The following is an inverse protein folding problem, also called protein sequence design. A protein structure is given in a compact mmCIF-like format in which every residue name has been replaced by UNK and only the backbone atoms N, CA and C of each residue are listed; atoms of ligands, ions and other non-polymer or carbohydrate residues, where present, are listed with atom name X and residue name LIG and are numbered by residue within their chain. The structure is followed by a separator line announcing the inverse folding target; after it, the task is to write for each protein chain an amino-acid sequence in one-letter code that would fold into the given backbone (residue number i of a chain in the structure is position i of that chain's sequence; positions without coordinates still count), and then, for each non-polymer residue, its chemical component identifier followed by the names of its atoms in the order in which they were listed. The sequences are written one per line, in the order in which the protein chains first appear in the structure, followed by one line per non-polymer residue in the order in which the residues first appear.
data_IF_558150931652
#
_entry.id   IF_558150931652
#
_cell.length_a   1.000
_cell.length_b   1.000
_cell.length_c   1.000
_cell.angle_alpha   90.00
_cell.angle_beta   90.00
_cell.angle_gamma   90.00
#
_symmetry.space_group_name_H-M   'P 1'
#
loop_
_entity.id
_entity.type
_entity.pdbx_description
1 polymer ?
#
# COMPACT_ATOMS: atom_id res chain seq x y z
N UNK A 1 21.17 -23.28 12.13
CA UNK A 1 19.36 -22.64 12.43
C UNK A 1 18.83 -21.35 11.71
N UNK A 2 18.22 -21.46 10.25
CA UNK A 2 17.70 -22.30 9.41
C UNK A 2 17.83 -21.74 8.21
N UNK A 3 18.01 -21.78 6.83
CA UNK A 3 17.44 -21.48 5.81
C UNK A 3 17.08 -19.57 5.47
N UNK A 4 17.55 -19.14 4.28
CA UNK A 4 17.48 -18.27 3.59
C UNK A 4 16.61 -18.98 2.83
N UNK A 5 15.52 -17.87 2.78
CA UNK A 5 14.15 -17.82 1.53
C UNK A 5 13.50 -16.81 1.21
N UNK A 6 14.18 -15.54 0.68
CA UNK A 6 13.80 -14.57 -0.19
C UNK A 6 13.47 -14.94 -1.42
N UNK A 7 12.43 -15.68 -1.83
CA UNK A 7 11.71 -15.28 -3.33
C UNK A 7 11.86 -14.29 -3.63
N UNK A 8 12.77 -13.89 -4.73
CA UNK A 8 12.52 -12.13 -4.98
C UNK A 8 10.82 -11.82 -5.39
N UNK A 9 11.01 -10.79 -4.33
CA UNK A 9 9.05 -10.26 -4.22
C UNK A 9 9.47 -8.97 -4.60
N UNK A 10 9.09 -8.44 -5.65
CA UNK A 10 9.14 -7.31 -5.93
C UNK A 10 7.90 -6.57 -5.66
N UNK A 11 8.79 -5.76 -4.71
CA UNK A 11 7.78 -4.54 -4.24
C UNK A 11 7.89 -3.35 -4.25
N UNK A 12 7.07 -2.19 -4.39
CA UNK A 12 7.14 -1.10 -4.53
C UNK A 12 6.17 -0.14 -3.61
N UNK A 13 7.02 0.62 -3.32
CA UNK A 13 6.15 2.02 -2.28
C UNK A 13 5.07 2.31 -2.87
N UNK A 14 3.46 2.53 -1.94
CA UNK A 14 2.80 2.85 -2.29
C UNK A 14 1.79 3.65 -0.98
N UNK A 15 1.00 4.22 -1.31
CA UNK A 15 0.36 5.32 -0.75
C UNK A 15 -1.29 4.79 -0.19
N UNK A 16 -1.75 4.54 0.81
CA UNK A 16 -2.96 4.04 1.13
C UNK A 16 -3.73 4.80 1.88
N UNK A 17 -4.83 5.79 0.84
CA UNK A 17 -5.86 7.07 2.08
C UNK A 17 -5.84 5.92 3.01
N UNK A 18 -6.13 7.60 4.05
CA UNK A 18 -6.35 7.31 5.52
C UNK A 18 -8.05 7.53 5.81
N UNK A 19 -9.06 6.74 6.00
CA UNK A 19 -10.29 6.98 6.46
C UNK A 19 -10.25 8.09 7.76
N UNK A 20 -11.50 8.76 8.06
CA UNK A 20 -11.31 9.61 9.06
C UNK A 20 -11.06 10.16 9.71
N UNK A 21 -9.54 10.94 8.82
CA UNK A 21 -8.63 11.63 9.17
C UNK A 21 -9.11 13.51 9.40
N UNK A 22 -10.50 13.20 8.92
CA UNK A 22 -10.87 14.69 8.41
C UNK A 22 -9.98 15.35 7.43
N UNK A 23 -9.33 14.82 6.62
CA UNK A 23 -8.52 15.15 5.42
C UNK A 23 -7.92 14.61 4.51
N UNK A 24 -7.53 14.53 3.55
CA UNK A 24 -6.68 13.85 2.69
C UNK A 24 -5.48 13.54 2.74
N UNK A 25 -5.39 12.29 4.03
CA UNK A 25 -3.83 11.67 4.40
C UNK A 25 -4.05 10.57 3.87
N UNK A 26 -2.39 10.38 3.18
CA UNK A 26 -1.77 9.03 2.21
C UNK A 26 -0.60 8.91 3.36
N UNK A 27 -0.96 7.23 3.81
CA UNK A 27 0.07 6.57 4.60
C UNK A 27 1.01 5.61 3.43
N UNK A 28 1.97 6.02 3.78
CA UNK A 28 2.72 5.29 2.62
C UNK A 28 2.82 3.86 3.42
N UNK A 29 3.30 2.77 2.35
CA UNK A 29 3.01 1.49 2.50
C UNK A 29 3.82 1.17 1.77
N UNK A 30 4.52 -0.61 1.60
CA UNK A 30 5.26 -1.32 0.56
C UNK A 30 3.91 -2.41 0.22
N UNK A 31 3.79 -2.46 -1.17
CA UNK A 31 3.25 -3.71 -1.98
C UNK A 31 3.57 -4.30 -2.89
N UNK A 32 3.11 -5.82 -2.80
CA UNK A 32 3.69 -6.78 -3.31
C UNK A 32 3.20 -6.45 -4.91
N UNK A 33 4.20 -6.46 -6.04
CA UNK A 33 3.31 -6.45 -7.21
C UNK A 33 3.00 -7.78 -7.90
N UNK A 34 1.79 -7.64 -7.95
CA UNK A 34 1.11 -9.12 -8.27
C UNK A 34 1.06 -9.38 -9.92
N UNK A 35 1.47 -7.80 -10.57
CA UNK A 35 0.98 -7.59 -12.28
C UNK A 35 1.02 -6.10 -12.49
N UNK A 36 1.35 -5.26 -13.88
CA UNK A 36 1.55 -4.56 -14.24
C UNK A 36 1.15 -3.39 -13.48
N UNK A 37 -0.24 -3.62 -13.06
CA UNK A 37 -1.18 -2.47 -12.39
C UNK A 37 -1.79 -2.57 -11.14
N UNK A 38 -1.50 -4.14 -10.45
CA UNK A 38 -1.93 -4.64 -9.30
C UNK A 38 -0.94 -4.98 -8.39
N UNK A 39 -1.17 -4.52 -6.96
CA UNK A 39 -0.36 -4.65 -6.08
C UNK A 39 -1.12 -5.09 -4.54
N UNK A 40 -0.65 -6.00 -4.23
CA UNK A 40 -1.34 -6.57 -2.44
C UNK A 40 -0.46 -5.51 -1.64
N UNK A 41 -1.36 -5.06 -1.12
CA UNK A 41 -0.75 -3.42 0.07
C UNK A 41 -0.27 -4.58 1.30
N UNK A 42 0.56 -4.16 1.78
CA UNK A 42 1.57 -4.65 3.08
C UNK A 42 1.64 -4.06 4.48
N UNK A 43 1.53 -4.69 5.28
CA UNK A 43 1.53 -4.20 6.47
C UNK A 43 3.02 -3.36 6.65
N UNK A 44 2.76 -2.09 7.14
CA UNK A 44 3.55 -1.90 7.98
C UNK A 44 4.23 -2.24 9.75
N UNK A 45 5.28 -2.27 9.75
CA UNK A 45 5.17 -2.82 11.49
C UNK A 45 4.44 -2.34 12.84
N UNK A 46 3.94 -1.11 11.70
CA UNK A 46 3.19 0.03 13.12
C UNK A 46 1.90 0.15 12.86
N UNK A 47 1.08 -0.50 11.82
CA UNK A 47 -0.06 -0.74 11.18
C UNK A 47 -0.64 -1.40 12.61
N UNK A 48 -1.64 -0.49 12.89
CA UNK A 48 -3.27 -0.98 14.15
C UNK A 48 -4.38 -0.56 13.68
N UNK A 49 -5.29 -1.30 13.18
CA UNK A 49 -6.73 -1.15 12.72
C UNK A 49 -7.16 -0.44 13.69
N UNK A 50 -7.07 -0.41 15.03
CA UNK A 50 -7.61 0.33 15.98
C UNK A 50 -7.34 1.66 16.33
N UNK A 51 -6.10 2.47 15.88
CA UNK A 51 -5.77 3.19 16.08
C UNK A 51 -5.75 4.09 14.40
N UNK A 52 -6.10 3.55 13.40
CA UNK A 52 -5.85 3.87 12.04
C UNK A 52 -6.37 3.70 10.81
N UNK A 53 -7.44 3.98 10.36
CA UNK A 53 -8.48 2.78 9.27
C UNK A 53 -7.55 3.49 8.19
N UNK A 54 -7.07 2.28 7.67
CA UNK A 54 -6.62 2.16 5.98
C UNK A 54 -7.77 2.20 4.85
N UNK A 55 -7.96 2.94 3.76
CA UNK A 55 -9.08 2.72 2.69
C UNK A 55 -9.04 1.28 2.65
N UNK A 56 -7.43 0.81 2.06
CA UNK A 56 -7.05 -0.46 1.88
C UNK A 56 -6.20 -1.39 2.60
N UNK A 57 -6.98 -1.87 3.58
CA UNK A 57 -6.07 -2.55 4.91
C UNK A 57 -5.12 -3.82 4.30
N UNK A 58 -3.88 -4.00 4.90
CA UNK A 58 -3.28 -5.24 4.32
C UNK A 58 -3.73 -6.48 4.21
N UNK A 59 -3.05 -6.60 2.55
CA UNK A 59 -4.03 -8.37 2.11
C UNK A 59 -4.34 -7.81 0.77
N UNK A 60 -5.25 -6.45 0.78
CA UNK A 60 -5.90 -5.69 -0.27
C UNK A 60 -5.23 -6.06 -1.61
N UNK A 61 -5.78 -6.37 -2.62
CA UNK A 61 -5.55 -6.68 -3.89
C UNK A 61 -5.98 -4.97 -4.32
N UNK A 62 -5.34 -4.06 -5.06
CA UNK A 62 -5.53 -2.98 -5.68
C UNK A 62 -4.62 -2.42 -6.73
N UNK A 63 -5.37 -1.81 -7.34
CA UNK A 63 -5.23 -1.04 -8.17
C UNK A 63 -4.57 0.20 -8.19
N UNK A 64 -3.24 0.81 -8.41
CA UNK A 64 -2.69 2.08 -7.94
C UNK A 64 -2.48 3.00 -9.13
N UNK A 65 -3.01 4.34 -8.89
CA UNK A 65 -2.59 5.65 -9.78
C UNK A 65 -1.49 6.20 -9.70
N UNK A 66 -1.19 6.85 -10.49
CA UNK A 66 0.04 7.83 -10.33
C UNK A 66 -0.30 8.96 -10.17
N UNK A 67 -0.22 9.63 -9.38
CA UNK A 67 -0.49 10.85 -8.67
C UNK A 67 0.58 12.58 -8.41
N UNK A 68 1.24 13.49 -9.14
CA UNK A 68 1.56 14.15 -8.88
C UNK A 68 1.41 15.47 -7.62
N UNK A 69 1.84 15.26 -6.47
CA UNK A 69 1.67 15.86 -5.10
C UNK A 69 3.27 16.39 -4.04
N UNK A 70 3.17 17.24 -4.32
CA UNK A 70 4.06 17.83 -3.30
C UNK A 70 5.88 18.16 -4.12
N UNK A 71 5.15 18.55 -5.42
CA UNK A 71 6.82 17.84 -6.17
C UNK A 71 7.01 16.61 -6.90
N UNK A 72 6.65 15.49 -6.23
CA UNK A 72 6.75 14.43 -6.19
C UNK A 72 5.71 13.60 -7.43
N UNK A 73 5.78 12.08 -7.92
CA UNK A 73 4.86 11.22 -8.28
C UNK A 73 4.81 10.37 -7.30
N UNK A 74 3.36 10.01 -6.64
CA UNK A 74 3.00 9.11 -5.97
C UNK A 74 1.97 8.23 -6.80
N UNK A 75 2.57 6.99 -6.12
CA UNK A 75 1.72 5.82 -6.53
C UNK A 75 0.46 4.97 -5.33
N UNK A 76 -0.72 5.69 -5.82
CA UNK A 76 -1.99 5.69 -4.92
C UNK A 76 -2.63 4.86 -4.65
N UNK A 77 -2.94 4.05 -3.95
CA UNK A 77 -4.89 2.97 -3.88
C UNK A 77 -5.66 3.59 -4.26
N UNK A 78 -6.13 3.22 -5.52
CA UNK A 78 -7.43 3.59 -5.54
C UNK A 78 -8.63 2.39 -5.84
N UNK A 79 -8.43 1.38 -5.82
CA UNK A 79 -9.06 0.59 -6.57
C UNK A 79 -9.35 -1.05 -5.95
N UNK A 80 -9.83 -1.44 -5.31
CA UNK A 80 -9.86 -2.85 -5.06
C UNK A 80 -10.11 -3.43 -5.69
N UNK A 81 -9.87 -4.62 -5.72
CA UNK A 81 -9.92 -5.42 -6.48
C UNK A 81 -10.29 -6.98 -5.59
N UNK A 82 -11.79 -7.36 -5.77
CA UNK A 82 -12.41 -8.52 -5.48
C UNK A 82 -11.94 -10.35 -5.88
#
# INVERSE_FOLDING_TARGET
MSAEMVSSTDTVEIYVPLLNEGTDVLRPTRGLLLGADVVQVLATTDYDPAVEEWEFPPGSRVRCVSEFRGGRQLLIARNRLS
#
